data_IF_327252280683
#
_entry.id   IF_327252280683
#
_cell.length_a   1.000
_cell.length_b   1.000
_cell.length_c   1.000
_cell.angle_alpha   90.00
_cell.angle_beta   90.00
_cell.angle_gamma   90.00
#
_symmetry.space_group_name_H-M   'P 1'
#
loop_
_entity.id
_entity.type
_entity.pdbx_description
1 polymer ?
#
# COMPACT_ATOMS: atom_id res chain seq x y z
N UNK A 1 11.05 0.39 -16.63
CA UNK A 1 11.94 -0.28 -16.32
C UNK A 1 12.00 -1.07 -15.32
N UNK A 2 11.97 -2.33 -15.07
CA UNK A 2 11.67 -3.45 -13.44
C UNK A 2 13.01 -3.14 -13.16
N UNK A 3 12.58 -2.57 -11.79
CA UNK A 3 14.05 -2.67 -10.78
C UNK A 3 14.33 -3.66 -10.06
N UNK A 4 15.69 -3.79 -10.09
CA UNK A 4 16.24 -5.42 -10.14
C UNK A 4 16.28 -5.73 -8.39
N UNK A 5 16.45 -6.57 -8.10
CA UNK A 5 17.08 -6.73 -6.70
C UNK A 5 17.49 -5.90 -5.93
N UNK A 6 17.34 -5.34 -4.87
CA UNK A 6 18.73 -4.39 -4.03
C UNK A 6 19.38 -4.84 -3.23
N UNK A 7 20.53 -4.50 -3.46
CA UNK A 7 22.00 -5.41 -2.41
C UNK A 7 21.34 -5.22 -1.00
N UNK A 8 20.13 -4.79 -0.60
CA UNK A 8 19.42 -5.25 0.99
C UNK A 8 19.09 -6.75 0.89
N UNK A 9 18.17 -7.11 -0.70
CA UNK A 9 16.87 -7.73 -0.93
C UNK A 9 18.35 -9.24 -0.99
N UNK A 10 19.44 -9.20 -1.97
CA UNK A 10 20.09 -9.71 -1.66
C UNK A 10 20.55 -10.56 -0.97
N UNK A 11 20.98 -9.41 0.21
CA UNK A 11 21.88 -9.85 1.50
C UNK A 11 20.69 -10.75 2.72
N UNK A 12 19.29 -10.07 2.67
CA UNK A 12 18.20 -10.22 3.85
C UNK A 12 17.64 -11.25 3.26
N UNK A 13 17.56 -11.69 1.96
CA UNK A 13 16.68 -12.46 1.22
C UNK A 13 17.29 -13.72 0.42
N UNK A 14 18.21 -13.43 -0.50
CA UNK A 14 18.20 -14.33 -1.48
C UNK A 14 19.83 -15.02 -0.31
N UNK A 15 20.86 -14.42 -0.01
CA UNK A 15 21.79 -14.99 0.61
C UNK A 15 21.44 -15.96 1.54
N UNK A 16 20.44 -15.96 2.94
CA UNK A 16 19.88 -16.90 3.30
C UNK A 16 18.79 -18.10 3.12
N UNK A 17 18.65 -17.76 1.98
CA UNK A 17 17.76 -19.20 1.10
C UNK A 17 18.69 -19.76 0.42
N UNK A 18 19.91 -19.39 -0.08
CA UNK A 18 20.75 -20.21 -0.60
C UNK A 18 21.45 -21.22 0.97
N UNK A 19 22.12 -20.65 1.68
CA UNK A 19 22.08 -21.33 2.81
C UNK A 19 21.26 -22.06 3.66
N UNK A 20 19.99 -21.93 3.31
CA UNK A 20 18.51 -22.97 3.88
C UNK A 20 19.19 -24.27 2.70
N UNK A 21 19.74 -24.30 1.84
CA UNK A 21 19.17 -25.45 0.77
C UNK A 21 18.72 -25.10 -0.20
N UNK A 22 18.23 -24.02 -0.75
CA UNK A 22 17.18 -23.73 -1.76
C UNK A 22 17.92 -23.75 -2.74
N UNK A 23 17.61 -24.39 -4.04
CA UNK A 23 18.19 -24.05 -5.30
C UNK A 23 18.38 -23.12 -6.16
N UNK A 24 19.03 -22.52 -6.29
CA UNK A 24 19.09 -21.45 -7.38
C UNK A 24 19.02 -22.03 -8.85
N UNK A 25 17.94 -21.40 -9.49
CA UNK A 25 17.77 -21.93 -11.06
C UNK A 25 18.60 -21.30 -11.94
N UNK A 26 18.73 -21.57 -13.26
CA UNK A 26 19.23 -20.55 -14.07
C UNK A 26 18.37 -19.38 -14.63
N UNK A 27 16.87 -19.37 -14.24
CA UNK A 27 15.60 -19.06 -14.82
C UNK A 27 15.93 -17.47 -14.16
N UNK A 28 15.27 -16.45 -14.62
CA UNK A 28 15.26 -15.24 -13.72
C UNK A 28 14.02 -14.88 -13.65
N UNK A 29 13.32 -13.99 -12.73
CA UNK A 29 11.93 -13.84 -12.75
C UNK A 29 11.99 -11.93 -13.56
N UNK A 30 10.45 -12.65 -14.74
CA UNK A 30 10.40 -11.63 -15.91
C UNK A 30 9.96 -10.27 -15.45
N UNK A 31 9.65 -9.96 -13.47
CA UNK A 31 9.03 -9.03 -12.67
C UNK A 31 9.93 -8.13 -12.53
N UNK A 32 11.04 -8.87 -11.95
CA UNK A 32 12.17 -7.99 -11.00
C UNK A 32 13.59 -8.65 -11.56
N UNK A 33 13.81 -9.51 -11.82
CA UNK A 33 14.95 -10.27 -12.33
C UNK A 33 15.89 -10.60 -11.48
N UNK A 34 14.81 -10.56 -11.17
CA UNK A 34 16.05 -12.11 -10.08
C UNK A 34 15.93 -13.34 -10.17
N UNK A 35 16.82 -13.98 -9.57
CA UNK A 35 17.17 -15.77 -9.63
C UNK A 35 15.82 -16.50 -9.07
N UNK A 36 15.38 -17.00 -10.05
CA UNK A 36 14.06 -18.25 -9.33
C UNK A 36 14.94 -19.12 -8.88
N UNK A 37 14.06 -19.44 -7.56
CA UNK A 37 14.46 -20.55 -6.76
C UNK A 37 13.51 -21.46 -6.47
N UNK A 38 14.15 -23.17 -6.06
CA UNK A 38 13.38 -24.24 -5.69
C UNK A 38 13.34 -24.78 -4.12
N UNK A 39 12.44 -24.74 -3.64
CA UNK A 39 12.44 -25.74 -2.25
C UNK A 39 11.39 -26.42 -2.18
N UNK A 40 11.13 -27.29 -1.98
CA UNK A 40 10.23 -28.60 -1.35
C UNK A 40 9.42 -28.37 -2.75
N UNK A 41 10.33 -29.23 -4.10
CA UNK A 41 9.78 -29.10 -5.80
C UNK A 41 9.16 -27.98 -5.87
N UNK A 42 8.80 -26.75 -5.30
CA UNK A 42 7.98 -25.57 -5.67
C UNK A 42 9.27 -24.56 -6.11
N UNK A 43 8.96 -23.79 -7.27
CA UNK A 43 9.34 -22.94 -7.86
C UNK A 43 9.08 -21.41 -7.34
N UNK A 44 9.68 -20.43 -6.96
CA UNK A 44 9.01 -19.20 -6.85
C UNK A 44 10.55 -18.08 -7.10
N UNK A 45 9.91 -16.81 -7.12
CA UNK A 45 10.68 -15.74 -6.84
C UNK A 45 10.80 -15.38 -5.51
N UNK A 46 11.72 -15.19 -4.99
CA UNK A 46 12.05 -14.63 -3.34
C UNK A 46 11.67 -13.20 -3.19
N UNK A 47 12.18 -12.87 -3.84
CA UNK A 47 12.60 -11.17 -4.15
C UNK A 47 10.75 -10.86 -4.13
N UNK A 48 9.95 -11.35 -5.46
CA UNK A 48 8.99 -10.48 -5.73
C UNK A 48 7.66 -11.18 -4.19
N UNK A 49 7.89 -12.42 -3.76
CA UNK A 49 7.06 -12.57 -2.42
C UNK A 49 7.49 -12.43 -1.58
N UNK A 50 8.85 -11.79 -1.14
CA UNK A 50 9.26 -11.01 -0.13
C UNK A 50 8.13 -9.57 -0.18
N UNK A 51 8.32 -9.19 -1.50
CA UNK A 51 8.04 -7.68 -1.41
C UNK A 51 6.29 -7.56 -1.60
N UNK A 52 6.20 -8.75 -2.10
CA UNK A 52 4.45 -9.09 -1.51
C UNK A 52 3.73 -9.00 -0.03
N UNK A 53 4.49 -9.63 0.69
CA UNK A 53 4.32 -9.75 2.05
C UNK A 53 4.75 -8.55 2.81
N UNK A 54 5.92 -7.54 2.40
CA UNK A 54 5.98 -6.37 2.53
C UNK A 54 4.55 -5.76 2.52
N UNK A 55 4.29 -5.38 1.47
CA UNK A 55 2.99 -4.67 0.84
C UNK A 55 2.01 -5.18 1.90
N UNK A 56 1.81 -6.52 1.85
CA UNK A 56 0.29 -6.87 2.72
C UNK A 56 0.46 -6.63 4.37
N UNK A 57 1.72 -6.60 4.91
CA UNK A 57 1.72 -6.06 5.97
C UNK A 57 1.43 -4.19 6.28
N UNK A 58 2.39 -3.74 5.13
CA UNK A 58 2.26 -2.16 4.92
C UNK A 58 0.34 -1.48 5.23
N UNK A 59 -0.44 -2.91 4.12
CA UNK A 59 -1.62 -2.30 4.08
C UNK A 59 -2.54 -2.52 5.52
N UNK A 60 -2.10 -3.98 5.98
CA UNK A 60 -3.05 -4.05 7.61
C UNK A 60 -2.18 -2.80 8.49
N UNK A 61 -0.95 -1.97 8.37
CA UNK A 61 -0.53 -0.82 8.78
C UNK A 61 -1.99 0.14 8.85
N UNK A 62 -1.96 0.33 7.39
CA UNK A 62 -2.79 1.22 7.14
C UNK A 62 -4.01 1.01 7.56
N UNK A 63 -4.77 -0.04 7.55
CA UNK A 63 -5.93 -0.40 7.46
C UNK A 63 -6.45 -0.31 9.14
N UNK A 64 -5.36 -0.47 10.33
CA UNK A 64 -5.59 -0.34 11.32
C UNK A 64 -5.52 1.20 11.57
N UNK A 65 -4.79 1.95 11.01
CA UNK A 65 -4.47 3.61 11.11
C UNK A 65 -6.01 4.14 10.34
N UNK A 66 -5.83 3.66 9.53
CA UNK A 66 -7.45 4.17 8.85
C UNK A 66 -8.63 4.20 10.03
N UNK A 67 -8.72 2.95 10.60
CA UNK A 67 -9.71 2.92 11.42
C UNK A 67 -9.84 2.87 13.10
N UNK A 68 -8.57 3.69 13.42
CA UNK A 68 -8.51 5.03 14.63
C UNK A 68 -8.68 6.03 14.23
N UNK A 69 -8.49 6.58 12.68
CA UNK A 69 -8.65 7.87 12.26
C UNK A 69 -10.52 8.15 12.26
N UNK A 70 -10.94 6.67 11.67
CA UNK A 70 -12.46 6.85 11.73
C UNK A 70 -13.38 6.59 12.99
N UNK A 71 -12.92 6.28 13.76
CA UNK A 71 -13.39 6.00 15.14
C UNK A 71 -12.99 7.35 15.84
N UNK A 72 -11.99 7.88 15.76
CA UNK A 72 -11.59 9.67 16.50
C UNK A 72 -12.70 10.59 15.67
N UNK A 73 -12.81 10.62 14.34
CA UNK A 73 -14.24 11.29 13.14
C UNK A 73 -15.42 11.32 13.72
N UNK A 74 -15.58 9.58 14.45
CA UNK A 74 -16.89 9.41 14.41
C UNK A 74 -17.32 9.84 15.97
N UNK A 75 -16.25 10.13 17.31
CA UNK A 75 -16.66 10.69 18.53
C UNK A 75 -16.88 11.97 18.42
N UNK A 76 -16.03 13.16 17.24
CA UNK A 76 -15.94 13.91 17.15
C UNK A 76 -17.29 14.81 16.52
N UNK A 77 -17.88 13.79 16.30
CA UNK A 77 -19.03 14.07 15.33
C UNK A 77 -20.20 14.37 16.33
N UNK A 78 -20.66 15.60 16.24
CA UNK A 78 -22.19 15.77 17.01
C UNK A 78 -23.45 14.63 16.81
N UNK A 79 -23.68 14.07 18.07
CA UNK A 79 -24.73 13.08 18.45
C UNK A 79 -26.01 13.63 17.86
N UNK A 80 -26.21 14.52 18.36
CA UNK A 80 -27.53 15.48 17.88
C UNK A 80 -27.55 15.86 16.46
N UNK A 81 -28.95 15.42 15.72
CA UNK A 81 -29.13 15.39 14.37
C UNK A 81 -29.12 16.54 14.04
N UNK A 82 -29.68 18.32 14.47
CA UNK A 82 -29.93 19.06 14.49
C UNK A 82 -28.18 19.85 14.25
N UNK A 83 -27.60 20.02 14.78
CA UNK A 83 -26.41 20.24 14.73
C UNK A 83 -25.16 19.66 14.14
N UNK A 84 -25.46 18.45 13.61
CA UNK A 84 -24.65 17.54 12.60
C UNK A 84 -25.37 17.86 11.28
N UNK A 85 -26.56 18.99 10.94
CA UNK A 85 -27.54 18.99 9.83
C UNK A 85 -26.40 20.64 9.44
N UNK A 86 -26.11 21.07 10.83
CA UNK A 86 -25.59 22.51 10.99
C UNK A 86 -24.44 22.60 9.73
N UNK A 87 -23.23 21.43 10.19
CA UNK A 87 -21.97 21.35 9.77
C UNK A 87 -22.39 21.31 8.63
N UNK A 88 -23.19 20.30 7.87
CA UNK A 88 -23.40 19.81 6.72
C UNK A 88 -23.76 20.63 6.15
N UNK A 89 -24.71 21.77 6.25
CA UNK A 89 -25.29 23.11 5.98
C UNK A 89 -24.04 23.53 5.45
N UNK A 90 -23.33 23.93 6.24
CA UNK A 90 -21.93 24.81 5.91
C UNK A 90 -20.43 24.05 4.83
N UNK A 91 -20.16 23.05 5.01
CA UNK A 91 -19.79 21.99 4.35
C UNK A 91 -20.13 22.25 2.39
N UNK A 92 -21.55 22.40 2.89
CA UNK A 92 -22.15 22.30 1.30
C UNK A 92 -21.85 23.34 0.98
N UNK A 93 -22.10 24.67 0.98
CA UNK A 93 -21.66 25.87 1.21
C UNK A 93 -20.24 26.36 0.38
N UNK A 94 -19.25 25.47 1.08
CA UNK A 94 -18.13 25.34 0.85
C UNK A 94 -17.91 24.52 -0.40
N UNK A 95 -18.16 23.25 -0.56
CA UNK A 95 -17.87 22.79 -1.50
C UNK A 95 -18.42 23.42 -2.92
N UNK A 96 -19.12 24.07 -2.38
CA UNK A 96 -20.05 24.78 -4.02
C UNK A 96 -19.40 25.69 -4.33
N UNK A 97 -18.33 26.45 -3.23
CA UNK A 97 -17.57 27.46 -3.30
C UNK A 97 -16.24 27.28 -4.32
N UNK A 98 -15.96 25.76 -3.74
CA UNK A 98 -14.83 25.50 -4.55
C UNK A 98 -15.12 24.86 -5.82
N UNK A 99 -16.12 24.30 -6.70
CA UNK A 99 -16.68 24.37 -7.57
C UNK A 99 -16.46 24.91 -8.63
N UNK A 100 -17.03 26.62 -7.72
CA UNK A 100 -17.24 27.73 -8.40
C UNK A 100 -15.81 28.39 -8.83
N UNK A 101 -14.81 27.82 -7.88
CA UNK A 101 -13.81 28.66 -7.76
C UNK A 101 -12.80 27.80 -9.42
N UNK A 102 -12.72 26.40 -8.82
CA UNK A 102 -12.62 25.82 -9.94
C UNK A 102 -12.96 25.59 -11.16
N UNK A 103 -14.01 26.61 -11.87
CA UNK A 103 -14.67 26.63 -12.86
C UNK A 103 -13.88 28.12 -13.81
N UNK A 104 -13.65 29.02 -12.48
CA UNK A 104 -13.51 30.35 -12.74
C UNK A 104 -11.57 30.21 -13.03
N UNK A 105 -11.15 29.09 -12.32
CA UNK A 105 -9.66 28.90 -12.64
C UNK A 105 -9.13 28.43 -14.03
N UNK A 106 -10.35 27.89 -14.78
CA UNK A 106 -9.52 27.38 -16.39
C UNK A 106 -9.75 26.32 -15.67
N UNK A 107 -9.98 24.99 -15.34
CA UNK A 107 -10.56 23.59 -14.73
C UNK A 107 -11.07 23.21 -16.31
N UNK A 108 -10.89 22.67 -17.25
CA UNK A 108 -11.78 21.76 -18.14
C UNK A 108 -12.68 20.90 -16.96
#
# INVERSE_FOLDING_TARGET
MTKGPTEEEIRKIIMPLMLSGAKMLDRHCPKCGSPLFEKDGKVFCPVCEHRKKQRQAELKGVEERLMEKLNELANSLPEDIEELEKHLRVMELIINLLERYKVLEGGE
#
